data_IF_873997996200
#
_entry.id   IF_873997996200
#
_cell.length_a   1.000
_cell.length_b   1.000
_cell.length_c   1.000
_cell.angle_alpha   90.00
_cell.angle_beta   90.00
_cell.angle_gamma   90.00
#
_symmetry.space_group_name_H-M   'P 1'
#
loop_
_entity.id
_entity.type
_entity.pdbx_description
1 polymer ?
2 non-polymer ?
3 non-polymer ?
4 water ?
#
# COMPACT_ATOMS: atom_id res chain seq x y z
N UNK A 5 -12.85 12.71 -22.14
CA UNK A 5 -13.62 11.77 -21.30
C UNK A 5 -12.68 10.89 -20.47
N UNK A 6 -11.36 11.14 -20.47
CA UNK A 6 -10.47 10.50 -19.50
C UNK A 6 -10.65 11.15 -18.14
N UNK A 7 -10.43 10.38 -17.07
CA UNK A 7 -10.46 10.87 -15.70
C UNK A 7 -9.14 11.50 -15.29
N UNK A 8 -8.07 11.27 -16.06
CA UNK A 8 -6.76 11.77 -15.69
C UNK A 8 -6.77 13.30 -15.61
N UNK A 9 -6.13 13.80 -14.56
CA UNK A 9 -5.94 15.24 -14.39
C UNK A 9 -4.51 15.53 -14.86
N UNK A 10 -4.40 16.33 -15.94
CA UNK A 10 -3.14 16.48 -16.65
C UNK A 10 -2.11 17.15 -15.75
N UNK A 11 -2.59 17.99 -14.83
CA UNK A 11 -1.69 18.69 -13.94
C UNK A 11 -1.12 17.68 -12.92
N UNK A 12 -1.96 16.75 -12.47
CA UNK A 12 -1.43 15.73 -11.57
C UNK A 12 -0.48 14.82 -12.34
N UNK A 13 -0.83 14.46 -13.59
CA UNK A 13 -0.05 13.56 -14.44
C UNK A 13 1.35 14.15 -14.64
N UNK A 14 1.43 15.48 -14.85
CA UNK A 14 2.70 16.14 -15.09
C UNK A 14 3.57 16.11 -13.83
N UNK A 15 2.95 16.48 -12.71
CA UNK A 15 3.60 16.48 -11.40
C UNK A 15 4.17 15.09 -11.07
N UNK A 16 3.33 14.03 -11.24
CA UNK A 16 3.76 12.67 -10.94
C UNK A 16 4.96 12.26 -11.81
N UNK A 17 4.89 12.58 -13.10
CA UNK A 17 5.93 12.27 -14.07
C UNK A 17 7.26 12.93 -13.70
N UNK A 18 7.24 14.24 -13.41
CA UNK A 18 8.42 15.01 -12.97
C UNK A 18 9.00 14.45 -11.67
N UNK A 19 8.15 14.16 -10.67
CA UNK A 19 8.68 13.74 -9.38
C UNK A 19 9.25 12.33 -9.49
N UNK A 20 8.60 11.46 -10.28
CA UNK A 20 9.07 10.10 -10.40
C UNK A 20 10.43 10.10 -11.09
N UNK A 21 10.55 10.83 -12.21
CA UNK A 21 11.78 10.86 -12.97
C UNK A 21 12.93 11.43 -12.13
N UNK A 22 12.66 12.42 -11.29
CA UNK A 22 13.74 12.97 -10.47
C UNK A 22 14.21 11.92 -9.48
N UNK A 23 13.27 11.16 -8.91
CA UNK A 23 13.62 10.19 -7.88
C UNK A 23 14.39 9.02 -8.50
N UNK A 24 13.97 8.54 -9.70
CA UNK A 24 14.63 7.43 -10.37
C UNK A 24 16.08 7.84 -10.76
N UNK A 25 16.26 9.06 -11.24
CA UNK A 25 17.59 9.57 -11.61
C UNK A 25 18.45 9.67 -10.35
N UNK A 26 17.92 10.30 -9.29
CA UNK A 26 18.69 10.54 -8.09
C UNK A 26 19.16 9.24 -7.44
N UNK A 27 18.25 8.26 -7.37
CA UNK A 27 18.56 6.98 -6.74
C UNK A 27 19.15 5.97 -7.73
N UNK A 28 19.38 6.38 -8.98
CA UNK A 28 19.94 5.49 -9.98
C UNK A 28 19.21 4.15 -9.97
N UNK A 29 17.88 4.21 -10.09
CA UNK A 29 17.02 3.05 -9.97
C UNK A 29 16.75 2.47 -11.34
N UNK A 30 16.26 1.22 -11.39
CA UNK A 30 15.95 0.56 -12.65
C UNK A 30 14.65 1.07 -13.28
N UNK A 31 13.63 1.36 -12.45
CA UNK A 31 12.31 1.70 -12.96
C UNK A 31 11.44 2.24 -11.83
N UNK A 32 10.26 2.74 -12.18
CA UNK A 32 9.26 3.00 -11.17
C UNK A 32 7.94 3.47 -11.77
N UNK A 33 7.00 3.69 -10.84
CA UNK A 33 5.61 3.97 -11.15
C UNK A 33 5.01 4.84 -10.07
N UNK A 34 4.08 5.71 -10.52
CA UNK A 34 3.15 6.42 -9.63
C UNK A 34 1.71 6.22 -10.13
N UNK A 35 0.78 5.97 -9.19
CA UNK A 35 -0.66 5.90 -9.44
C UNK A 35 -1.34 6.87 -8.47
N UNK A 36 -2.25 7.73 -8.98
CA UNK A 36 -3.11 8.52 -8.12
C UNK A 36 -4.55 8.12 -8.41
N UNK A 37 -5.30 7.71 -7.38
CA UNK A 37 -6.72 7.44 -7.54
C UNK A 37 -7.56 8.42 -6.76
N UNK A 38 -8.77 8.62 -7.29
CA UNK A 38 -9.84 9.26 -6.54
C UNK A 38 -10.33 8.27 -5.49
N UNK A 39 -10.27 8.70 -4.22
CA UNK A 39 -10.37 7.79 -3.08
C UNK A 39 -11.82 7.33 -2.87
N UNK A 40 -12.77 7.99 -3.53
CA UNK A 40 -14.16 7.62 -3.38
C UNK A 40 -14.78 7.12 -4.67
N UNK A 41 -14.05 7.17 -5.82
CA UNK A 41 -14.65 6.73 -7.08
C UNK A 41 -13.83 5.62 -7.75
N UNK A 42 -12.52 5.59 -7.51
CA UNK A 42 -11.65 4.62 -8.14
C UNK A 42 -11.21 5.09 -9.52
N UNK A 43 -11.57 6.33 -9.91
CA UNK A 43 -11.07 6.91 -11.13
C UNK A 43 -9.57 7.13 -10.99
N UNK A 44 -8.85 6.87 -12.10
CA UNK A 44 -7.42 7.14 -12.19
C UNK A 44 -7.22 8.63 -12.50
N UNK A 45 -6.58 9.36 -11.57
CA UNK A 45 -6.26 10.76 -11.76
C UNK A 45 -4.87 10.94 -12.36
N UNK A 46 -3.99 9.98 -12.14
CA UNK A 46 -2.68 9.93 -12.79
C UNK A 46 -2.13 8.52 -12.75
N UNK A 47 -1.37 8.18 -13.77
CA UNK A 47 -0.69 6.89 -13.84
C UNK A 47 0.53 7.06 -14.74
N UNK A 48 1.73 6.91 -14.16
CA UNK A 48 2.98 7.23 -14.82
C UNK A 48 3.97 6.10 -14.55
N UNK A 49 4.77 5.77 -15.56
CA UNK A 49 5.82 4.77 -15.45
C UNK A 49 7.06 5.38 -16.06
N UNK A 50 8.25 4.90 -15.67
CA UNK A 50 9.46 5.16 -16.41
C UNK A 50 9.30 4.53 -17.80
N UNK A 51 10.09 4.96 -18.82
CA UNK A 51 9.84 4.54 -20.20
C UNK A 51 9.87 3.02 -20.40
N UNK A 52 8.95 2.55 -21.24
CA UNK A 52 8.76 1.14 -21.52
C UNK A 52 7.30 0.77 -21.27
N UNK A 53 7.06 -0.46 -20.84
CA UNK A 53 5.69 -0.94 -20.69
C UNK A 53 4.98 -0.22 -19.53
N UNK A 54 3.66 -0.41 -19.50
CA UNK A 54 2.82 0.15 -18.45
C UNK A 54 2.90 -0.78 -17.21
N UNK A 55 4.03 -0.69 -16.50
CA UNK A 55 4.36 -1.55 -15.36
C UNK A 55 3.30 -1.49 -14.26
N UNK A 56 2.74 -0.31 -13.99
CA UNK A 56 1.65 -0.13 -13.04
C UNK A 56 0.56 -1.20 -13.19
N UNK A 57 0.34 -1.71 -14.40
CA UNK A 57 -0.78 -2.62 -14.65
C UNK A 57 -0.28 -3.97 -15.15
N UNK A 58 0.85 -4.00 -15.88
CA UNK A 58 1.36 -5.24 -16.45
C UNK A 58 2.14 -6.06 -15.42
N UNK A 59 2.79 -5.44 -14.41
CA UNK A 59 3.77 -6.17 -13.61
C UNK A 59 3.21 -6.42 -12.21
N UNK A 60 3.34 -7.66 -11.74
CA UNK A 60 2.98 -7.98 -10.35
C UNK A 60 4.27 -8.07 -9.53
N UNK A 61 4.18 -7.59 -8.28
CA UNK A 61 5.24 -7.61 -7.29
C UNK A 61 4.68 -8.21 -5.99
N UNK A 62 5.59 -8.69 -5.12
CA UNK A 62 5.26 -8.96 -3.73
C UNK A 62 5.03 -7.62 -3.04
N UNK A 63 3.85 -7.33 -2.47
CA UNK A 63 3.61 -6.01 -1.87
C UNK A 63 4.48 -5.69 -0.65
N UNK A 64 5.01 -6.74 0.02
CA UNK A 64 5.71 -6.54 1.28
C UNK A 64 4.86 -5.78 2.29
N UNK A 65 5.50 -4.85 3.03
CA UNK A 65 4.89 -4.25 4.21
C UNK A 65 3.63 -3.45 3.90
N UNK A 66 3.44 -3.00 2.66
CA UNK A 66 2.24 -2.23 2.33
C UNK A 66 0.99 -3.11 2.34
N UNK A 67 1.15 -4.43 2.42
CA UNK A 67 0.04 -5.34 2.64
C UNK A 67 -0.47 -5.30 4.10
N UNK A 68 0.32 -4.80 5.07
CA UNK A 68 0.05 -5.01 6.50
C UNK A 68 -1.27 -4.40 6.97
N UNK A 69 -1.71 -3.22 6.48
CA UNK A 69 -2.99 -2.67 6.91
C UNK A 69 -4.19 -3.62 6.78
N UNK A 70 -4.11 -4.56 5.84
CA UNK A 70 -5.25 -5.40 5.51
C UNK A 70 -5.45 -6.49 6.55
N UNK A 71 -4.45 -7.34 6.92
CA UNK A 71 -4.66 -8.28 8.02
C UNK A 71 -5.04 -7.57 9.33
N UNK A 72 -4.47 -6.38 9.57
CA UNK A 72 -4.84 -5.56 10.72
C UNK A 72 -6.34 -5.21 10.69
N UNK A 73 -6.81 -4.76 9.52
CA UNK A 73 -8.20 -4.39 9.34
C UNK A 73 -9.10 -5.59 9.59
N UNK A 74 -8.70 -6.75 9.09
CA UNK A 74 -9.54 -7.93 9.22
C UNK A 74 -9.67 -8.31 10.69
N UNK A 75 -8.53 -8.30 11.40
CA UNK A 75 -8.50 -8.65 12.81
C UNK A 75 -9.44 -7.76 13.63
N UNK A 76 -9.40 -6.44 13.41
CA UNK A 76 -10.28 -5.49 14.09
C UNK A 76 -11.74 -5.70 13.68
N UNK A 77 -11.99 -5.90 12.37
CA UNK A 77 -13.33 -6.07 11.83
C UNK A 77 -14.03 -7.29 12.43
N UNK A 78 -13.26 -8.34 12.71
CA UNK A 78 -13.74 -9.59 13.30
C UNK A 78 -14.22 -9.41 14.74
N UNK A 79 -13.81 -8.34 15.44
CA UNK A 79 -14.09 -8.18 16.86
C UNK A 79 -13.17 -8.99 17.77
N UNK A 80 -12.17 -9.69 17.22
CA UNK A 80 -11.31 -10.55 18.01
C UNK A 80 -10.12 -9.77 18.57
N UNK A 81 -9.82 -8.64 17.92
CA UNK A 81 -8.72 -7.79 18.32
C UNK A 81 -9.26 -6.37 18.50
N UNK A 82 -8.73 -5.68 19.52
CA UNK A 82 -8.96 -4.26 19.76
C UNK A 82 -7.64 -3.52 19.52
N UNK A 83 -7.70 -2.24 19.11
CA UNK A 83 -6.51 -1.46 18.78
C UNK A 83 -5.54 -1.38 19.96
N UNK A 84 -6.04 -1.52 21.20
CA UNK A 84 -5.21 -1.34 22.39
C UNK A 84 -4.53 -2.65 22.78
N UNK A 85 -4.90 -3.77 22.18
CA UNK A 85 -4.32 -5.07 22.49
C UNK A 85 -2.82 -5.05 22.19
N UNK A 86 -2.06 -5.77 23.03
CA UNK A 86 -0.61 -5.97 22.93
C UNK A 86 -0.30 -7.38 22.43
N UNK A 87 0.80 -7.54 21.68
CA UNK A 87 1.18 -8.84 21.14
C UNK A 87 2.68 -9.08 21.38
N UNK A 88 3.04 -10.36 21.62
CA UNK A 88 4.43 -10.79 21.63
C UNK A 88 5.00 -10.65 20.21
N UNK A 89 6.05 -9.81 20.04
CA UNK A 89 6.57 -9.50 18.72
C UNK A 89 8.02 -9.96 18.61
N UNK A 90 8.42 -10.87 19.52
CA UNK A 90 9.73 -11.51 19.44
C UNK A 90 9.80 -12.33 18.16
N UNK A 91 10.99 -12.47 17.53
CA UNK A 91 11.15 -13.33 16.35
C UNK A 91 10.82 -14.76 16.72
N UNK A 92 10.27 -15.54 15.78
CA UNK A 92 9.91 -16.91 16.06
C UNK A 92 10.10 -17.73 14.78
N UNK A 93 10.01 -19.05 14.93
CA UNK A 93 10.25 -19.98 13.84
C UNK A 93 8.97 -20.75 13.53
N UNK A 94 8.77 -21.04 12.24
CA UNK A 94 7.77 -22.00 11.77
C UNK A 94 8.54 -22.98 10.90
N UNK A 95 8.65 -24.23 11.40
CA UNK A 95 9.61 -25.16 10.86
C UNK A 95 11.00 -24.52 10.84
N UNK A 96 11.77 -24.60 9.74
CA UNK A 96 13.06 -23.90 9.67
C UNK A 96 13.07 -22.43 9.21
N UNK A 97 11.91 -21.83 8.94
CA UNK A 97 11.84 -20.44 8.52
C UNK A 97 11.70 -19.56 9.76
N UNK A 98 12.27 -18.36 9.69
CA UNK A 98 12.18 -17.36 10.74
C UNK A 98 11.25 -16.25 10.30
N UNK A 99 10.38 -15.78 11.21
CA UNK A 99 9.63 -14.55 11.04
C UNK A 99 10.27 -13.55 11.99
N UNK A 100 10.75 -12.40 11.47
CA UNK A 100 11.42 -11.41 12.30
C UNK A 100 11.25 -10.01 11.71
N UNK A 101 11.54 -8.99 12.54
CA UNK A 101 11.47 -7.59 12.16
C UNK A 101 12.91 -7.08 12.04
N UNK A 102 13.11 -5.83 11.58
CA UNK A 102 14.46 -5.29 11.49
C UNK A 102 14.94 -4.75 12.85
N UNK A 103 14.05 -4.41 13.78
CA UNK A 103 14.43 -4.14 15.15
C UNK A 103 13.58 -5.03 16.05
N UNK A 104 14.16 -5.60 17.10
CA UNK A 104 13.41 -6.44 18.01
C UNK A 104 12.64 -5.57 19.02
N UNK A 105 11.31 -5.68 18.97
CA UNK A 105 10.45 -5.22 20.04
C UNK A 105 9.86 -6.45 20.71
N UNK A 106 9.97 -6.59 22.04
CA UNK A 106 9.39 -7.74 22.73
C UNK A 106 7.86 -7.79 22.61
N UNK A 107 7.22 -6.61 22.70
CA UNK A 107 5.77 -6.49 22.59
C UNK A 107 5.41 -5.17 21.90
N UNK A 108 4.29 -5.17 21.17
CA UNK A 108 3.76 -4.01 20.48
C UNK A 108 2.24 -4.12 20.53
N UNK A 109 1.59 -2.95 20.66
CA UNK A 109 0.16 -2.85 20.43
C UNK A 109 -0.05 -2.70 18.93
N UNK A 110 -1.32 -2.63 18.51
CA UNK A 110 -1.63 -2.61 17.09
C UNK A 110 -1.07 -1.36 16.40
N UNK A 111 -1.17 -0.22 17.10
CA UNK A 111 -0.61 1.01 16.60
C UNK A 111 0.89 0.85 16.40
N UNK A 112 1.58 0.22 17.36
CA UNK A 112 3.00 -0.07 17.21
C UNK A 112 3.33 -0.94 15.98
N UNK A 113 2.55 -2.02 15.77
CA UNK A 113 2.75 -2.92 14.65
C UNK A 113 2.72 -2.12 13.34
N UNK A 114 1.77 -1.19 13.27
CA UNK A 114 1.58 -0.33 12.08
C UNK A 114 2.71 0.70 11.97
N UNK A 115 2.94 1.48 13.02
CA UNK A 115 3.94 2.55 13.05
C UNK A 115 5.35 2.02 12.72
N UNK A 116 5.74 0.91 13.37
CA UNK A 116 7.10 0.39 13.25
C UNK A 116 7.24 -0.60 12.10
N UNK A 117 6.11 -1.15 11.62
CA UNK A 117 6.11 -2.16 10.57
C UNK A 117 6.68 -3.47 11.08
N UNK A 118 5.92 -4.14 11.95
CA UNK A 118 6.31 -5.40 12.54
C UNK A 118 5.76 -6.58 11.73
N UNK A 119 6.66 -7.33 11.09
CA UNK A 119 6.30 -8.56 10.40
C UNK A 119 5.72 -9.56 11.40
N UNK A 120 6.38 -9.67 12.57
CA UNK A 120 5.96 -10.62 13.59
C UNK A 120 4.52 -10.35 14.06
N UNK A 121 4.28 -9.12 14.51
CA UNK A 121 2.97 -8.73 15.02
C UNK A 121 1.88 -8.94 13.97
N UNK A 122 2.17 -8.55 12.71
CA UNK A 122 1.19 -8.77 11.67
C UNK A 122 0.87 -10.26 11.53
N UNK A 123 1.90 -11.10 11.54
CA UNK A 123 1.70 -12.54 11.42
C UNK A 123 0.87 -13.12 12.56
N UNK A 124 0.96 -12.55 13.78
CA UNK A 124 0.17 -12.99 14.92
C UNK A 124 -1.31 -12.65 14.74
N UNK A 125 -1.63 -11.50 14.11
CA UNK A 125 -3.01 -11.13 13.82
C UNK A 125 -3.61 -12.05 12.75
N UNK A 126 -2.84 -12.35 11.69
CA UNK A 126 -3.27 -13.29 10.68
C UNK A 126 -3.52 -14.69 11.26
N UNK A 127 -2.70 -15.12 12.23
CA UNK A 127 -2.73 -16.49 12.77
C UNK A 127 -4.01 -16.79 13.55
N UNK A 128 -4.79 -15.77 13.87
CA UNK A 128 -6.06 -15.97 14.56
C UNK A 128 -7.14 -16.47 13.60
N UNK A 129 -6.84 -16.55 12.30
CA UNK A 129 -7.83 -16.90 11.28
C UNK A 129 -7.39 -18.15 10.55
N UNK A 130 -8.33 -18.85 9.93
CA UNK A 130 -7.98 -20.03 9.14
C UNK A 130 -7.43 -19.64 7.77
N UNK A 131 -6.67 -20.55 7.11
CA UNK A 131 -6.24 -20.33 5.73
C UNK A 131 -7.39 -19.89 4.85
N UNK A 132 -8.55 -20.55 4.96
CA UNK A 132 -9.68 -20.18 4.12
C UNK A 132 -10.18 -18.76 4.40
N UNK A 133 -10.31 -18.38 5.68
CA UNK A 133 -10.72 -17.01 6.02
C UNK A 133 -9.77 -15.97 5.43
N UNK A 134 -8.46 -16.20 5.50
CA UNK A 134 -7.51 -15.18 5.06
C UNK A 134 -7.51 -15.11 3.54
N UNK A 135 -7.60 -16.28 2.87
CA UNK A 135 -7.67 -16.32 1.41
C UNK A 135 -8.89 -15.57 0.90
N UNK A 136 -10.04 -15.83 1.53
CA UNK A 136 -11.29 -15.19 1.15
C UNK A 136 -11.18 -13.68 1.31
N UNK A 137 -10.53 -13.26 2.38
CA UNK A 137 -10.28 -11.84 2.58
C UNK A 137 -9.38 -11.23 1.49
N UNK A 138 -8.23 -11.84 1.20
CA UNK A 138 -7.33 -11.35 0.15
C UNK A 138 -8.04 -11.33 -1.21
N UNK A 139 -8.83 -12.37 -1.49
CA UNK A 139 -9.61 -12.44 -2.70
C UNK A 139 -10.59 -11.26 -2.77
N UNK A 140 -11.27 -10.98 -1.66
CA UNK A 140 -12.22 -9.88 -1.60
C UNK A 140 -11.55 -8.51 -1.76
N UNK A 141 -10.24 -8.41 -1.53
CA UNK A 141 -9.50 -7.19 -1.80
C UNK A 141 -9.12 -7.08 -3.28
N UNK A 142 -9.33 -8.16 -4.06
CA UNK A 142 -8.95 -8.18 -5.46
C UNK A 142 -7.64 -8.90 -5.76
N UNK A 143 -7.02 -9.52 -4.75
CA UNK A 143 -5.76 -10.22 -5.00
C UNK A 143 -6.07 -11.45 -5.83
N UNK A 144 -5.37 -11.56 -6.98
CA UNK A 144 -5.53 -12.64 -7.92
C UNK A 144 -6.70 -12.39 -8.87
N UNK A 145 -7.32 -11.20 -8.78
CA UNK A 145 -8.56 -10.92 -9.51
C UNK A 145 -8.29 -9.87 -10.58
N UNK A 146 -8.87 -10.11 -11.76
CA UNK A 146 -8.82 -9.15 -12.87
C UNK A 146 -9.68 -7.93 -12.53
N UNK A 147 -9.10 -6.74 -12.65
CA UNK A 147 -9.81 -5.49 -12.46
C UNK A 147 -10.65 -5.11 -13.69
N UNK A 148 -10.26 -5.56 -14.89
CA UNK A 148 -10.86 -5.05 -16.12
C UNK A 148 -10.91 -3.53 -16.11
N UNK A 149 -9.73 -2.92 -15.92
CA UNK A 149 -9.53 -1.48 -15.80
C UNK A 149 -9.77 -0.80 -17.13
N UNK A 150 -9.64 -1.57 -18.23
CA UNK A 150 -9.58 -0.99 -19.56
C UNK A 150 -8.20 -1.03 -20.22
N UNK A 151 -7.14 -1.33 -19.45
CA UNK A 151 -5.80 -1.49 -20.01
C UNK A 151 -5.59 -2.91 -20.53
N UNK A 152 -4.88 -3.08 -21.68
CA UNK A 152 -4.44 -4.39 -22.13
C UNK A 152 -3.26 -4.87 -21.29
N UNK A 153 -3.04 -6.19 -21.27
CA UNK A 153 -1.93 -6.79 -20.52
C UNK A 153 -2.07 -6.64 -19.00
N UNK A 154 -3.29 -6.42 -18.49
CA UNK A 154 -3.49 -6.21 -17.05
C UNK A 154 -3.22 -7.51 -16.28
N UNK A 155 -2.26 -7.44 -15.34
CA UNK A 155 -1.94 -8.59 -14.47
C UNK A 155 -3.08 -8.82 -13.48
N UNK A 156 -3.42 -10.10 -13.27
CA UNK A 156 -4.31 -10.51 -12.20
C UNK A 156 -3.58 -10.65 -10.87
N UNK A 157 -2.24 -10.67 -10.90
CA UNK A 157 -1.49 -11.01 -9.71
C UNK A 157 -1.59 -12.52 -9.45
N UNK A 158 -1.26 -12.93 -8.22
CA UNK A 158 -1.21 -14.33 -7.81
C UNK A 158 -1.73 -14.38 -6.38
N UNK A 159 -2.68 -15.28 -6.16
CA UNK A 159 -3.07 -15.71 -4.82
C UNK A 159 -3.27 -17.23 -4.83
N UNK A 160 -2.28 -17.96 -4.30
CA UNK A 160 -2.30 -19.41 -4.22
C UNK A 160 -3.53 -19.86 -3.44
N UNK A 161 -4.15 -20.95 -3.90
CA UNK A 161 -5.31 -21.49 -3.21
C UNK A 161 -4.91 -21.94 -1.79
N UNK A 162 -5.77 -21.62 -0.82
CA UNK A 162 -5.53 -21.87 0.60
C UNK A 162 -5.38 -23.36 0.87
N UNK A 163 -5.97 -24.21 0.02
CA UNK A 163 -5.81 -25.65 0.19
C UNK A 163 -4.36 -26.09 0.00
N UNK A 164 -3.51 -25.25 -0.58
CA UNK A 164 -2.14 -25.59 -0.83
C UNK A 164 -1.19 -24.94 0.17
N UNK A 165 -1.67 -24.07 1.06
CA UNK A 165 -0.80 -23.27 1.91
C UNK A 165 -0.09 -24.11 2.99
N UNK A 166 1.22 -23.88 3.16
CA UNK A 166 1.93 -24.34 4.34
C UNK A 166 1.76 -23.29 5.42
N UNK A 167 1.90 -23.62 6.73
CA UNK A 167 1.74 -22.60 7.79
C UNK A 167 2.63 -21.37 7.64
N UNK A 168 3.84 -21.56 7.08
CA UNK A 168 4.74 -20.43 6.88
C UNK A 168 4.15 -19.47 5.83
N UNK A 169 3.40 -19.98 4.85
CA UNK A 169 2.88 -19.12 3.79
C UNK A 169 1.79 -18.20 4.31
N UNK A 170 0.89 -18.71 5.18
CA UNK A 170 -0.12 -17.84 5.73
C UNK A 170 0.59 -16.68 6.45
N UNK A 171 1.66 -16.97 7.18
CA UNK A 171 2.34 -15.95 7.95
C UNK A 171 2.98 -14.92 7.00
N UNK A 172 3.72 -15.37 5.98
CA UNK A 172 4.46 -14.45 5.13
C UNK A 172 3.51 -13.60 4.27
N UNK A 173 2.37 -14.17 3.91
CA UNK A 173 1.39 -13.44 3.11
C UNK A 173 0.88 -12.24 3.88
N UNK A 174 0.71 -12.40 5.19
CA UNK A 174 0.20 -11.34 6.06
C UNK A 174 1.10 -10.10 6.02
N UNK A 175 2.41 -10.29 5.80
CA UNK A 175 3.36 -9.19 5.69
C UNK A 175 3.93 -9.10 4.28
N UNK A 176 3.22 -9.67 3.30
CA UNK A 176 3.36 -9.24 1.91
C UNK A 176 4.27 -10.10 1.01
N UNK A 177 4.59 -11.33 1.41
CA UNK A 177 5.39 -12.20 0.57
C UNK A 177 4.59 -13.48 0.33
N UNK A 178 4.72 -14.01 -0.89
CA UNK A 178 4.09 -15.28 -1.25
C UNK A 178 2.74 -15.05 -1.89
N UNK A 179 2.42 -13.77 -2.17
CA UNK A 179 1.33 -13.36 -3.04
C UNK A 179 1.81 -12.12 -3.80
N UNK A 180 1.16 -11.82 -4.93
CA UNK A 180 1.62 -10.76 -5.83
C UNK A 180 0.46 -9.92 -6.37
N UNK A 181 0.68 -8.60 -6.43
CA UNK A 181 -0.25 -7.58 -6.89
C UNK A 181 0.50 -6.65 -7.82
N UNK A 182 -0.23 -6.13 -8.82
CA UNK A 182 0.23 -4.95 -9.56
C UNK A 182 0.13 -3.71 -8.66
N UNK A 183 0.84 -2.62 -9.00
CA UNK A 183 0.67 -1.41 -8.22
C UNK A 183 -0.77 -0.87 -8.33
N UNK A 184 -1.41 -0.98 -9.51
CA UNK A 184 -2.77 -0.51 -9.65
C UNK A 184 -3.69 -1.33 -8.75
N UNK A 185 -3.49 -2.66 -8.65
CA UNK A 185 -4.29 -3.52 -7.79
C UNK A 185 -4.12 -3.11 -6.33
N UNK A 186 -2.89 -2.74 -5.95
CA UNK A 186 -2.57 -2.38 -4.60
C UNK A 186 -3.27 -1.06 -4.25
N UNK A 187 -3.19 -0.06 -5.16
CA UNK A 187 -3.89 1.19 -4.98
C UNK A 187 -5.40 0.95 -4.90
N UNK A 188 -5.93 0.05 -5.72
CA UNK A 188 -7.33 -0.29 -5.66
C UNK A 188 -7.70 -0.87 -4.29
N UNK A 189 -6.87 -1.78 -3.74
CA UNK A 189 -7.19 -2.41 -2.47
C UNK A 189 -7.35 -1.38 -1.36
N UNK A 190 -6.58 -0.27 -1.42
CA UNK A 190 -6.67 0.78 -0.42
C UNK A 190 -8.00 1.54 -0.47
N UNK A 191 -8.81 1.42 -1.55
CA UNK A 191 -10.16 1.98 -1.54
C UNK A 191 -11.02 1.37 -0.43
N UNK A 192 -10.68 0.16 0.04
CA UNK A 192 -11.41 -0.42 1.15
C UNK A 192 -11.24 0.49 2.38
N UNK A 193 -10.05 1.07 2.54
CA UNK A 193 -9.75 1.92 3.67
C UNK A 193 -10.36 3.31 3.49
N UNK A 194 -10.32 3.84 2.26
CA UNK A 194 -10.76 5.22 1.97
C UNK A 194 -12.28 5.30 1.72
N UNK A 195 -12.88 4.30 1.07
CA UNK A 195 -14.31 4.33 0.76
C UNK A 195 -15.14 3.55 1.78
N UNK A 196 -14.91 3.82 3.08
CA UNK A 196 -15.74 3.30 4.15
C UNK A 196 -15.95 1.78 4.07
N UNK A 197 -14.90 1.02 3.72
CA UNK A 197 -14.95 -0.42 3.84
C UNK A 197 -15.37 -1.18 2.57
N UNK A 198 -15.67 -0.47 1.47
CA UNK A 198 -16.05 -1.08 0.19
C UNK A 198 -14.96 -0.94 -0.87
N UNK A 199 -14.65 -2.04 -1.58
CA UNK A 199 -13.67 -2.01 -2.65
C UNK A 199 -14.30 -1.37 -3.88
N UNK A 200 -13.59 -0.43 -4.51
CA UNK A 200 -14.08 0.21 -5.72
C UNK A 200 -13.48 -0.44 -6.95
N UNK A 201 -14.19 -0.36 -8.09
CA UNK A 201 -13.60 -0.65 -9.40
C UNK A 201 -12.66 0.48 -9.78
N UNK A 202 -11.73 0.21 -10.70
CA UNK A 202 -10.91 1.29 -11.21
C UNK A 202 -11.18 1.47 -12.70
N UNK A 203 -11.09 2.73 -13.12
CA UNK A 203 -11.38 3.13 -14.47
C UNK A 203 -10.57 4.38 -14.81
N UNK A 204 -10.28 4.57 -16.10
CA UNK A 204 -9.64 5.81 -16.54
C UNK A 204 -10.60 6.68 -17.35
N UNK A 205 -11.89 6.35 -17.35
CA UNK A 205 -12.93 7.17 -17.96
C UNK A 205 -13.67 7.93 -16.86
N UNK A 206 -14.09 9.19 -17.15
CA UNK A 206 -14.84 9.97 -16.20
C UNK A 206 -16.12 9.22 -15.86
N UNK A 207 -16.44 9.16 -14.56
CA UNK A 207 -17.57 8.35 -14.15
C UNK A 207 -18.86 9.16 -14.31
N UNK A 208 -19.91 8.45 -14.73
CA UNK A 208 -21.22 9.05 -14.96
C UNK A 208 -22.23 8.53 -13.95
N UNK A 209 -21.93 7.39 -13.32
CA UNK A 209 -22.84 6.72 -12.40
C UNK A 209 -22.01 6.35 -11.17
N UNK A 210 -22.62 6.40 -9.99
CA UNK A 210 -21.91 6.07 -8.76
C UNK A 210 -21.40 4.64 -8.86
N UNK A 211 -20.10 4.36 -8.66
CA UNK A 211 -19.61 2.99 -8.67
C UNK A 211 -20.19 2.20 -7.52
N UNK A 212 -20.46 0.90 -7.74
CA UNK A 212 -20.95 0.03 -6.69
C UNK A 212 -19.75 -0.70 -6.08
N UNK A 213 -19.54 -0.50 -4.78
CA UNK A 213 -18.49 -1.17 -4.08
C UNK A 213 -18.95 -2.53 -3.57
N UNK A 214 -17.97 -3.35 -3.23
CA UNK A 214 -18.18 -4.60 -2.52
C UNK A 214 -17.74 -4.38 -1.05
N UNK A 215 -18.67 -4.57 -0.13
CA UNK A 215 -18.43 -4.44 1.30
C UNK A 215 -17.36 -5.44 1.73
N UNK A 216 -16.21 -4.97 2.25
CA UNK A 216 -15.17 -5.89 2.74
C UNK A 216 -15.01 -5.82 4.25
N UNK A 217 -15.00 -4.59 4.81
CA UNK A 217 -15.00 -4.40 6.25
C UNK A 217 -16.06 -3.34 6.58
N UNK A 218 -16.42 -3.22 7.87
CA UNK A 218 -17.30 -2.14 8.29
C UNK A 218 -16.63 -0.79 8.13
N UNK A 219 -17.47 0.25 7.93
CA UNK A 219 -17.02 1.63 7.80
C UNK A 219 -16.28 2.05 9.07
N UNK A 220 -16.76 1.60 10.25
CA UNK A 220 -16.11 1.91 11.52
C UNK A 220 -14.69 1.33 11.57
N UNK A 221 -14.50 0.11 11.05
CA UNK A 221 -13.17 -0.48 10.99
C UNK A 221 -12.25 0.35 10.09
N UNK A 222 -12.73 0.69 8.88
CA UNK A 222 -11.96 1.49 7.95
C UNK A 222 -11.48 2.76 8.63
N UNK A 223 -12.40 3.43 9.34
CA UNK A 223 -12.06 4.69 10.00
C UNK A 223 -10.96 4.46 11.03
N UNK A 224 -11.07 3.38 11.83
CA UNK A 224 -10.04 3.11 12.84
C UNK A 224 -8.68 2.84 12.19
N UNK A 225 -8.65 2.07 11.08
CA UNK A 225 -7.40 1.77 10.42
C UNK A 225 -6.74 3.04 9.85
N UNK A 226 -7.53 3.96 9.28
CA UNK A 226 -7.00 5.23 8.80
C UNK A 226 -6.35 6.05 9.94
N UNK A 227 -6.96 6.03 11.13
CA UNK A 227 -6.36 6.70 12.29
C UNK A 227 -5.04 6.04 12.69
N UNK A 228 -4.99 4.71 12.72
CA UNK A 228 -3.75 3.99 13.00
C UNK A 228 -2.67 4.35 11.99
N UNK A 229 -3.04 4.52 10.72
CA UNK A 229 -2.04 4.72 9.68
C UNK A 229 -1.47 6.13 9.67
N UNK A 230 -2.10 7.08 10.40
CA UNK A 230 -1.49 8.39 10.58
C UNK A 230 -0.17 8.32 11.35
N UNK A 231 -0.04 7.33 12.26
CA UNK A 231 1.17 7.19 13.04
C UNK A 231 2.40 6.96 12.15
N UNK A 232 2.19 6.41 10.95
CA UNK A 232 3.27 6.07 10.03
C UNK A 232 4.00 7.34 9.57
N UNK A 233 3.27 8.45 9.49
CA UNK A 233 3.80 9.70 8.97
C UNK A 233 4.06 10.69 10.10
N UNK A 234 3.86 10.28 11.36
CA UNK A 234 4.20 11.13 12.51
C UNK A 234 5.47 10.60 13.17
N UNK A 235 5.99 11.35 14.15
CA UNK A 235 7.26 11.03 14.78
C UNK A 235 7.21 9.61 15.36
N UNK A 236 8.31 8.85 15.22
CA UNK A 236 8.31 7.43 15.54
C UNK A 236 7.89 6.50 14.39
N UNK A 237 7.33 7.07 13.32
CA UNK A 237 6.82 6.26 12.23
C UNK A 237 7.85 6.03 11.14
N UNK A 238 7.70 4.90 10.42
CA UNK A 238 8.63 4.58 9.34
C UNK A 238 8.46 5.54 8.14
N UNK A 239 7.33 6.26 8.03
CA UNK A 239 7.04 7.01 6.82
C UNK A 239 6.99 8.52 7.04
N UNK A 240 7.80 9.03 7.98
CA UNK A 240 7.79 10.45 8.31
C UNK A 240 8.16 11.31 7.10
N UNK A 241 8.96 10.77 6.15
CA UNK A 241 9.34 11.54 4.98
C UNK A 241 8.13 11.89 4.08
N UNK A 242 7.03 11.17 4.26
CA UNK A 242 5.85 11.38 3.42
C UNK A 242 4.84 12.34 4.01
N UNK A 243 5.11 12.89 5.21
CA UNK A 243 4.24 13.89 5.82
C UNK A 243 4.06 15.08 4.87
N UNK A 244 2.83 15.59 4.81
CA UNK A 244 2.45 16.72 3.97
C UNK A 244 2.04 17.87 4.90
N UNK A 245 2.67 19.02 4.68
CA UNK A 245 2.42 20.19 5.52
C UNK A 245 0.95 20.58 5.37
N UNK A 246 0.26 20.75 6.50
CA UNK A 246 -1.11 21.22 6.49
C UNK A 246 -2.17 20.11 6.53
N UNK A 247 -1.73 18.84 6.53
CA UNK A 247 -2.65 17.71 6.46
C UNK A 247 -2.24 16.59 7.40
N UNK A 248 -3.20 15.76 7.79
CA UNK A 248 -2.87 14.45 8.34
C UNK A 248 -2.91 13.43 7.21
N UNK A 249 -1.86 12.60 7.15
CA UNK A 249 -1.71 11.61 6.08
C UNK A 249 -1.67 10.20 6.69
N UNK A 250 -2.54 9.32 6.18
CA UNK A 250 -2.44 7.90 6.49
C UNK A 250 -1.59 7.21 5.43
N UNK A 251 -0.61 6.39 5.83
CA UNK A 251 0.26 5.79 4.84
C UNK A 251 0.88 4.50 5.32
N UNK A 252 1.54 3.80 4.39
CA UNK A 252 2.33 2.63 4.75
C UNK A 252 3.53 2.51 3.82
N UNK A 253 4.69 2.30 4.45
CA UNK A 253 5.97 2.09 3.79
C UNK A 253 6.17 0.60 3.55
N UNK A 254 6.88 0.27 2.47
CA UNK A 254 7.35 -1.09 2.30
C UNK A 254 8.70 -1.12 1.61
N UNK A 255 9.61 -1.92 2.14
CA UNK A 255 10.86 -2.24 1.47
C UNK A 255 10.98 -3.75 1.39
N UNK A 256 11.14 -4.27 0.17
CA UNK A 256 11.16 -5.70 -0.06
C UNK A 256 12.46 -6.12 -0.75
N UNK A 257 13.12 -7.15 -0.20
CA UNK A 257 14.20 -7.83 -0.89
C UNK A 257 13.61 -8.51 -2.13
N UNK A 258 14.37 -8.52 -3.23
CA UNK A 258 13.93 -9.18 -4.45
C UNK A 258 14.46 -10.61 -4.55
N UNK A 259 13.82 -11.37 -5.42
CA UNK A 259 14.04 -12.79 -5.66
C UNK A 259 15.05 -12.96 -6.79
N UNK A 260 16.17 -13.66 -6.53
CA UNK A 260 17.15 -13.98 -7.56
C UNK A 260 17.48 -15.48 -7.49
N UNK A 261 16.83 -16.24 -8.40
CA UNK A 261 16.93 -17.69 -8.48
C UNK A 261 16.00 -18.32 -7.44
N UNK A 262 14.89 -17.67 -7.13
CA UNK A 262 14.00 -18.13 -6.06
C UNK A 262 14.62 -17.99 -4.66
N UNK A 263 15.72 -17.23 -4.54
CA UNK A 263 16.28 -16.90 -3.24
C UNK A 263 16.21 -15.39 -3.05
N UNK A 264 15.80 -14.96 -1.86
CA UNK A 264 15.77 -13.56 -1.52
C UNK A 264 17.20 -13.08 -1.32
N UNK A 265 17.56 -11.94 -1.91
CA UNK A 265 18.89 -11.39 -1.76
C UNK A 265 18.83 -10.04 -1.04
N UNK A 266 19.93 -9.67 -0.37
CA UNK A 266 19.94 -8.53 0.52
C UNK A 266 20.54 -7.29 -0.15
N UNK A 267 20.89 -7.36 -1.44
CA UNK A 267 21.50 -6.20 -2.10
C UNK A 267 20.59 -5.62 -3.18
N UNK A 268 19.32 -6.05 -3.26
CA UNK A 268 18.42 -5.59 -4.29
C UNK A 268 17.03 -5.44 -3.68
N UNK A 269 16.45 -4.26 -3.84
CA UNK A 269 15.23 -3.91 -3.12
C UNK A 269 14.22 -3.29 -4.07
N UNK A 270 12.93 -3.44 -3.71
CA UNK A 270 11.86 -2.61 -4.24
C UNK A 270 11.29 -1.77 -3.10
N UNK A 271 11.17 -0.46 -3.34
CA UNK A 271 10.67 0.47 -2.35
C UNK A 271 9.27 0.90 -2.78
N UNK A 272 8.31 0.83 -1.85
CA UNK A 272 6.94 1.21 -2.10
C UNK A 272 6.45 2.14 -1.00
N UNK A 273 5.58 3.07 -1.38
CA UNK A 273 4.97 3.97 -0.42
C UNK A 273 3.56 4.27 -0.92
N UNK A 274 2.57 4.02 -0.07
CA UNK A 274 1.16 4.25 -0.42
C UNK A 274 0.46 4.96 0.74
N UNK A 275 -0.32 5.97 0.42
CA UNK A 275 -1.08 6.62 1.48
C UNK A 275 -2.22 7.45 0.93
N UNK A 276 -2.95 8.11 1.84
CA UNK A 276 -4.14 8.83 1.45
C UNK A 276 -4.24 10.06 2.35
N UNK A 277 -4.96 11.06 1.86
CA UNK A 277 -5.16 12.29 2.61
C UNK A 277 -6.33 13.05 2.02
N UNK A 278 -7.04 13.89 2.81
CA UNK A 278 -6.88 13.98 4.28
C UNK A 278 -7.31 12.72 5.02
N UNK A 279 -6.57 12.34 6.07
CA UNK A 279 -6.66 10.98 6.58
C UNK A 279 -8.06 10.62 7.09
N UNK A 280 -8.72 11.58 7.73
CA UNK A 280 -10.02 11.34 8.32
C UNK A 280 -11.09 11.18 7.22
N UNK A 281 -10.97 11.91 6.12
CA UNK A 281 -11.92 11.74 5.02
C UNK A 281 -11.22 11.93 3.67
N UNK A 282 -10.51 10.89 3.18
CA UNK A 282 -9.55 11.08 2.09
C UNK A 282 -10.19 11.40 0.74
N UNK A 283 -9.50 12.27 0.01
CA UNK A 283 -9.87 12.60 -1.36
C UNK A 283 -9.08 11.75 -2.34
N UNK A 284 -7.79 11.48 -2.06
CA UNK A 284 -6.93 10.81 -3.03
C UNK A 284 -6.09 9.72 -2.35
N UNK A 285 -5.75 8.70 -3.16
CA UNK A 285 -4.75 7.70 -2.84
C UNK A 285 -3.58 7.96 -3.78
N UNK A 286 -2.39 8.00 -3.18
CA UNK A 286 -1.16 8.07 -3.97
C UNK A 286 -0.30 6.84 -3.64
N UNK A 287 0.10 6.14 -4.71
CA UNK A 287 0.93 4.95 -4.63
C UNK A 287 2.19 5.18 -5.47
N UNK A 288 3.34 4.86 -4.87
CA UNK A 288 4.64 5.04 -5.51
C UNK A 288 5.47 3.76 -5.33
N UNK A 289 6.05 3.28 -6.45
CA UNK A 289 7.06 2.23 -6.41
C UNK A 289 8.32 2.68 -7.13
N UNK A 290 9.47 2.26 -6.59
CA UNK A 290 10.75 2.44 -7.29
C UNK A 290 11.53 1.13 -7.14
N UNK A 291 11.94 0.59 -8.29
CA UNK A 291 12.57 -0.72 -8.39
C UNK A 291 14.10 -0.55 -8.41
N UNK A 292 14.77 -1.17 -7.44
CA UNK A 292 16.22 -1.32 -7.39
C UNK A 292 16.93 0.02 -7.38
N UNK A 293 16.71 0.86 -6.33
CA UNK A 293 17.52 2.05 -6.14
C UNK A 293 18.93 1.56 -5.80
N UNK A 294 19.96 2.25 -6.32
CA UNK A 294 21.35 1.85 -6.11
C UNK A 294 22.17 2.97 -5.47
N UNK A 295 21.64 4.20 -5.39
CA UNK A 295 22.36 5.32 -4.81
C UNK A 295 21.43 6.07 -3.87
N UNK A 296 22.04 6.66 -2.82
CA UNK A 296 21.35 7.58 -1.92
C UNK A 296 20.23 6.87 -1.15
N UNK A 297 20.40 5.57 -0.91
CA UNK A 297 19.60 4.82 0.05
C UNK A 297 18.66 3.86 -0.66
N UNK A 298 18.07 2.92 0.09
CA UNK A 298 17.20 1.93 -0.52
C UNK A 298 15.89 1.69 0.25
N UNK A 299 15.73 2.29 1.44
CA UNK A 299 14.52 2.18 2.22
C UNK A 299 13.41 3.03 1.61
N UNK A 300 12.17 2.56 1.77
CA UNK A 300 10.96 3.20 1.31
C UNK A 300 10.88 4.65 1.75
N UNK A 301 11.11 4.89 3.03
CA UNK A 301 11.01 6.22 3.60
C UNK A 301 11.88 7.23 2.87
N UNK A 302 13.10 6.82 2.48
CA UNK A 302 14.07 7.76 1.91
C UNK A 302 13.93 7.81 0.40
N UNK A 303 13.53 6.70 -0.24
CA UNK A 303 13.47 6.63 -1.68
C UNK A 303 12.10 7.10 -2.19
N UNK A 304 11.02 6.55 -1.65
CA UNK A 304 9.72 6.80 -2.23
C UNK A 304 8.92 7.82 -1.43
N UNK A 305 9.27 8.00 -0.15
CA UNK A 305 8.60 8.96 0.72
C UNK A 305 8.57 10.39 0.15
N UNK A 306 9.73 10.97 -0.25
CA UNK A 306 9.74 12.32 -0.85
C UNK A 306 8.93 12.46 -2.14
N UNK A 307 8.88 11.41 -2.96
CA UNK A 307 8.00 11.42 -4.14
C UNK A 307 6.55 11.50 -3.69
N UNK A 308 6.16 10.64 -2.74
CA UNK A 308 4.80 10.60 -2.22
C UNK A 308 4.45 11.99 -1.67
N UNK A 309 5.34 12.60 -0.88
CA UNK A 309 5.09 13.89 -0.27
C UNK A 309 4.73 14.95 -1.31
N UNK A 310 5.56 15.04 -2.35
CA UNK A 310 5.39 16.05 -3.40
C UNK A 310 4.14 15.76 -4.22
N UNK A 311 3.85 14.51 -4.53
CA UNK A 311 2.73 14.18 -5.40
C UNK A 311 1.41 14.39 -4.65
N UNK A 312 1.36 13.99 -3.37
CA UNK A 312 0.16 14.12 -2.57
C UNK A 312 -0.12 15.60 -2.28
N UNK A 313 0.92 16.33 -1.86
CA UNK A 313 0.80 17.73 -1.53
C UNK A 313 0.37 18.53 -2.75
N UNK A 314 0.98 18.21 -3.89
CA UNK A 314 0.64 18.85 -5.14
C UNK A 314 -0.79 18.51 -5.56
N UNK A 315 -1.16 17.23 -5.42
CA UNK A 315 -2.49 16.76 -5.82
C UNK A 315 -3.58 17.47 -5.04
N UNK A 316 -3.44 17.57 -3.72
CA UNK A 316 -4.47 18.17 -2.90
C UNK A 316 -4.63 19.66 -3.28
N UNK A 317 -3.50 20.33 -3.54
CA UNK A 317 -3.51 21.71 -4.01
C UNK A 317 -4.23 21.82 -5.37
N UNK A 318 -3.90 20.96 -6.34
CA UNK A 318 -4.52 20.99 -7.65
C UNK A 318 -6.03 20.75 -7.55
N UNK A 319 -6.45 19.91 -6.61
CA UNK A 319 -7.86 19.53 -6.55
C UNK A 319 -8.63 20.57 -5.73
N UNK A 320 -7.93 21.54 -5.14
CA UNK A 320 -8.57 22.62 -4.40
C UNK A 320 -9.00 22.19 -3.00
N UNK A 321 -8.22 21.33 -2.35
CA UNK A 321 -8.59 20.86 -1.02
C UNK A 321 -7.80 21.70 -0.02
N UNK A 322 -8.46 22.35 0.95
CA UNK A 322 -7.75 23.18 1.91
C UNK A 322 -7.03 22.33 2.96
N UNK A 323 -5.85 22.79 3.42
CA UNK A 323 -5.21 22.28 4.62
C UNK A 323 -6.15 22.26 5.82
N UNK A 324 -6.10 21.18 6.60
CA UNK A 324 -6.97 20.98 7.74
C UNK A 324 -6.26 21.45 9.01
N UNK A 325 -5.00 21.84 8.90
CA UNK A 325 -4.26 22.36 10.03
C UNK A 325 -3.26 23.39 9.52
N UNK A 326 -2.87 24.36 10.37
CA UNK A 326 -1.92 25.40 9.95
C UNK A 326 -0.63 24.81 9.40
N UNK A 327 -0.08 25.46 8.36
CA UNK A 327 1.23 25.13 7.83
C UNK A 327 2.32 25.41 8.88
N UNK A 328 3.56 24.94 8.60
CA UNK A 328 4.75 25.16 9.42
C UNK A 328 6.06 25.12 8.62
#
# INVERSE_FOLDING_TARGET
GSGGALSLDQRIQTLAYEELNKAVEYHQAKAGTVVVLDARTGEILALVNTPGRNRAVTDMIEPGSVMKPFPIAKALDSGKVDTTDTFNTLPYKIGPATVQDTHVYPTLDVRGIMQKSSNVGTSKLSAMFTPKEMYDFYHDLGVGVRMHSGFPGESAGVLRNWRKWRPIEQATMSFGYGLQLSLLQLARAYTVLTHDGELLPVSFEKQAVAPKGKRVIKASTAKKVRELMVSVTEAGGSGIAGAVDGFDVGAKTGTARKLVNGRYVDYKHVATFIGFAPAKNPRVIVAVTIDEPTANGYYSGVVTGPVFKQVMGGSLNILGVSPTKPLTNV
#
